data_IF_797547623206
#
_entry.id   IF_797547623206
#
_cell.length_a   1.000
_cell.length_b   1.000
_cell.length_c   1.000
_cell.angle_alpha   90.00
_cell.angle_beta   90.00
_cell.angle_gamma   90.00
#
_symmetry.space_group_name_H-M   'P 1'
#
loop_
_entity.id
_entity.type
_entity.pdbx_description
1 polymer ?
#
# COMPACT_ATOMS: atom_id res chain seq x y z
N UNK A 1 8.64 5.00 -10.49
CA UNK A 1 9.01 4.51 -8.90
C UNK A 1 7.36 3.29 -8.70
N UNK A 2 8.27 2.52 -8.40
CA UNK A 2 7.30 1.00 -7.92
C UNK A 2 6.47 1.51 -6.18
N UNK A 3 5.01 1.14 -6.84
CA UNK A 3 4.54 0.99 -5.10
C UNK A 3 3.18 0.01 -5.37
N UNK A 4 2.48 -0.07 -4.11
CA UNK A 4 1.59 -1.23 -4.13
C UNK A 4 0.36 -0.23 -3.36
N UNK A 5 -0.95 -0.48 -3.53
CA UNK A 5 -1.99 0.25 -2.81
C UNK A 5 -2.36 -0.93 -1.46
N UNK A 6 -2.26 -0.09 -0.17
CA UNK A 6 -2.37 -1.08 1.40
C UNK A 6 -4.07 -0.79 1.64
N UNK A 7 -4.59 -1.84 1.53
CA UNK A 7 -6.25 -2.28 1.85
C UNK A 7 -6.74 -3.13 3.06
N UNK A 8 -5.55 -3.68 3.66
CA UNK A 8 -5.43 -4.11 5.11
C UNK A 8 -5.62 -3.16 5.28
N UNK A 9 -6.51 -3.22 7.13
CA UNK A 9 -6.58 -2.37 8.02
C UNK A 9 -5.41 -3.06 9.32
N UNK A 10 -4.59 -4.24 8.95
CA UNK A 10 -3.49 -4.38 9.16
C UNK A 10 -2.08 -3.58 9.37
N UNK A 11 -1.44 -3.01 10.55
CA UNK A 11 -0.52 -2.21 10.48
C UNK A 11 0.90 -3.14 10.54
N UNK A 12 0.84 -4.88 11.12
CA UNK A 12 1.85 -5.75 10.79
C UNK A 12 2.15 -6.25 9.52
N UNK A 13 1.26 -6.06 8.80
CA UNK A 13 1.22 -6.45 7.11
C UNK A 13 1.77 -5.56 6.42
N UNK A 14 1.13 -3.68 6.87
CA UNK A 14 1.64 -2.98 6.16
C UNK A 14 3.08 -2.73 6.48
N UNK A 15 3.74 -2.97 7.56
CA UNK A 15 5.22 -3.01 8.15
C UNK A 15 6.42 -3.65 7.36
N UNK A 16 5.69 -4.43 6.47
CA UNK A 16 6.26 -5.75 5.75
C UNK A 16 6.79 -5.02 4.36
N UNK A 17 6.17 -4.03 3.85
CA UNK A 17 6.59 -3.16 2.99
C UNK A 17 7.50 -2.25 3.01
N UNK A 18 8.27 -1.77 3.93
CA UNK A 18 9.34 -1.16 4.33
C UNK A 18 10.53 -1.85 3.92
N UNK A 19 10.51 -3.14 3.64
CA UNK A 19 11.34 -4.31 3.83
C UNK A 19 11.20 -4.57 2.66
N UNK A 20 10.46 -4.11 1.69
CA UNK A 20 10.70 -4.67 -0.29
C UNK A 20 11.18 -3.57 -1.06
N UNK A 21 11.23 -3.85 -1.88
CA UNK A 21 11.74 -2.97 -3.20
C UNK A 21 10.97 -1.85 -3.45
N UNK A 22 9.36 -1.48 -2.86
CA UNK A 22 8.43 -0.70 -3.40
C UNK A 22 9.10 0.38 -2.29
N UNK A 23 8.90 1.55 -3.33
CA UNK A 23 8.77 2.68 -2.73
C UNK A 23 8.06 3.98 -2.77
N UNK A 24 6.82 3.71 -2.96
CA UNK A 24 5.71 3.76 -2.34
C UNK A 24 4.33 3.12 -2.07
N UNK A 25 3.40 3.56 -0.99
CA UNK A 25 2.42 3.04 -0.56
C UNK A 25 1.37 3.92 -0.26
N UNK A 26 0.45 3.17 -0.99
CA UNK A 26 -0.90 4.10 -1.16
C UNK A 26 -1.86 3.53 -0.22
N UNK A 27 -2.31 4.31 0.87
CA UNK A 27 -3.04 3.29 1.99
C UNK A 27 -4.75 4.34 1.75
N UNK A 28 -5.14 3.47 1.43
CA UNK A 28 -6.84 3.57 1.19
C UNK A 28 -7.60 3.44 2.24
N UNK A 29 -8.49 4.45 1.81
CA UNK A 29 -9.32 4.84 2.54
C UNK A 29 -11.02 5.13 2.27
N UNK A 30 -10.97 5.05 0.66
CA UNK A 30 -12.07 4.44 -0.26
C UNK A 30 -12.65 2.91 -0.55
N UNK A 31 -11.72 2.49 -0.59
CA UNK A 31 -12.34 0.63 -0.95
C UNK A 31 -12.14 -0.34 -0.02
N UNK A 32 -11.69 0.08 1.31
CA UNK A 32 -11.14 -0.82 2.23
C UNK A 32 -12.14 -0.69 3.86
N UNK A 33 -11.76 -1.35 4.22
CA UNK A 33 -12.34 -1.71 6.03
C UNK A 33 -11.60 -0.43 6.67
N UNK A 34 -10.43 0.23 6.04
CA UNK A 34 -9.73 1.43 6.62
C UNK A 34 -10.49 2.22 7.20
N UNK A 35 -10.67 3.21 8.61
CA UNK A 35 -10.98 4.22 8.67
C UNK A 35 -10.28 5.12 9.01
N UNK A 36 -10.30 6.35 9.25
CA UNK A 36 -9.32 7.66 9.84
C UNK A 36 -9.22 7.06 10.73
N UNK A 37 -9.42 6.10 11.64
CA UNK A 37 -8.70 6.10 13.46
C UNK A 37 -7.59 5.54 13.22
N UNK A 38 -7.89 3.97 12.09
CA UNK A 38 -6.96 3.26 11.38
C UNK A 38 -5.44 3.90 11.09
N UNK A 39 -5.85 5.25 10.72
CA UNK A 39 -4.55 5.93 9.56
C UNK A 39 -3.10 6.09 10.64
N UNK A 40 -3.30 6.88 11.72
CA UNK A 40 -2.01 7.11 12.76
C UNK A 40 -1.29 5.52 12.60
N UNK A 41 -2.22 4.32 13.11
CA UNK A 41 -1.13 3.25 13.20
C UNK A 41 -0.64 2.81 11.78
N UNK A 42 -1.24 2.94 10.49
CA UNK A 42 -0.89 2.73 9.51
C UNK A 42 0.24 3.71 9.34
N UNK A 43 0.59 4.58 8.79
CA UNK A 43 1.58 5.54 9.18
C UNK A 43 2.73 5.56 9.46
N UNK A 44 2.38 5.09 11.23
CA UNK A 44 3.85 4.05 11.75
C UNK A 44 4.46 3.07 11.42
N UNK A 45 3.44 2.21 10.91
CA UNK A 45 3.98 1.03 10.08
C UNK A 45 4.73 1.16 9.20
N UNK A 46 4.53 2.17 8.00
CA UNK A 46 4.88 2.50 6.72
C UNK A 46 5.99 3.71 6.91
N UNK A 47 6.74 4.10 8.11
CA UNK A 47 7.83 4.69 8.18
C UNK A 47 9.20 4.72 7.55
N UNK A 48 9.10 3.70 6.95
CA UNK A 48 10.69 2.97 6.25
C UNK A 48 9.90 3.17 4.65
N UNK A 49 8.86 3.36 4.36
CA UNK A 49 8.37 3.33 2.61
C UNK A 49 8.79 4.94 2.46
N UNK A 50 9.69 5.35 1.03
CA UNK A 50 9.79 6.57 0.99
C UNK A 50 8.79 7.15 0.69
N UNK A 51 7.87 6.97 0.00
CA UNK A 51 6.33 7.61 -0.46
C UNK A 51 4.93 7.41 0.23
N UNK A 52 4.64 7.96 1.17
CA UNK A 52 3.16 7.03 1.60
C UNK A 52 2.47 8.10 1.39
N UNK A 53 1.12 7.57 0.53
CA UNK A 53 -0.08 8.73 0.37
C UNK A 53 -1.37 8.08 0.42
N UNK A 54 -2.38 8.87 0.83
CA UNK A 54 -3.49 8.47 0.95
C UNK A 54 -4.67 8.62 0.02
N UNK A 55 -5.19 8.00 -0.44
CA UNK A 55 -6.75 8.03 -1.33
C UNK A 55 -7.37 8.24 -0.22
N UNK A 56 -8.13 9.71 -0.11
CA UNK A 56 -9.22 10.18 0.30
C UNK A 56 -10.62 9.47 0.24
N UNK A 57 -11.56 9.14 1.26
CA UNK A 57 -12.96 8.92 1.30
C UNK A 57 -13.70 9.63 0.33
N UNK A 58 -13.19 10.95 0.81
CA UNK A 58 -14.07 11.87 -0.11
C UNK A 58 -13.50 13.05 -0.21
N UNK A 59 -13.84 14.30 -1.00
CA UNK A 59 -12.96 15.34 -1.25
C UNK A 59 -13.44 16.49 -0.05
N UNK A 60 -14.11 16.17 0.96
CA UNK A 60 -14.94 17.34 1.93
C UNK A 60 -13.16 17.80 3.16
N UNK A 61 -13.43 19.51 3.34
CA UNK A 61 -12.47 20.13 3.80
C UNK A 61 -12.07 19.24 5.15
N UNK A 62 -12.85 18.95 6.08
CA UNK A 62 -12.69 18.21 7.45
C UNK A 62 -12.28 16.70 7.27
N UNK A 63 -12.20 15.96 6.10
CA UNK A 63 -11.44 14.76 5.81
C UNK A 63 -10.27 15.24 5.66
N UNK A 64 -9.68 15.68 3.81
CA UNK A 64 -8.46 16.39 3.54
C UNK A 64 -7.63 16.74 4.69
N UNK A 65 -8.24 17.69 5.19
CA UNK A 65 -7.57 18.67 6.43
C UNK A 65 -7.01 17.61 7.54
N UNK A 66 -7.53 16.48 8.33
CA UNK A 66 -7.68 15.70 9.18
C UNK A 66 -6.52 14.43 8.18
N UNK A 67 -6.38 14.03 7.47
CA UNK A 67 -5.77 13.20 6.76
C UNK A 67 -4.24 13.76 6.56
N UNK A 68 -4.15 15.20 6.42
CA UNK A 68 -3.03 16.12 6.39
C UNK A 68 -2.10 16.22 7.74
N UNK A 69 -3.42 16.12 8.97
CA UNK A 69 -3.01 16.62 9.92
C UNK A 69 -2.28 15.35 10.75
N UNK A 70 -2.32 14.10 10.15
CA UNK A 70 -1.58 13.29 10.52
C UNK A 70 0.04 12.50 9.77
N UNK A 71 0.44 13.82 9.21
CA UNK A 71 1.94 14.08 8.87
C UNK A 71 2.20 13.98 7.23
N UNK A 72 0.99 13.02 6.43
CA UNK A 72 1.00 12.92 5.09
C UNK A 72 1.30 14.11 3.67
N UNK A 73 2.27 14.21 3.20
CA UNK A 73 2.23 14.83 2.08
C UNK A 73 1.66 14.44 0.78
N UNK A 74 1.22 13.83 0.55
CA UNK A 74 0.20 13.46 -0.96
C UNK A 74 -1.11 12.85 -0.93
N UNK A 75 -1.98 13.81 -0.82
CA UNK A 75 -3.68 13.09 -0.39
C UNK A 75 -4.01 13.07 -2.14
N UNK A 76 -4.70 11.87 -2.20
CA UNK A 76 -5.48 11.94 -3.71
C UNK A 76 -6.84 11.87 -3.71
N UNK A 77 -7.63 12.44 -4.28
CA UNK A 77 -8.70 12.87 -4.55
C UNK A 77 -8.94 11.88 -5.56
N UNK A 78 -10.31 10.86 -5.16
CA UNK A 78 -11.23 9.93 -6.11
C UNK A 78 -12.56 10.46 -6.83
N UNK A 79 -12.46 10.12 -7.86
CA UNK A 79 -14.23 10.52 -8.39
C UNK A 79 -14.24 11.68 -9.09
N UNK A 80 -13.22 12.52 -9.73
CA UNK A 80 -12.78 13.76 -10.36
C UNK A 80 -13.67 13.83 -11.37
N UNK A 81 -14.68 14.73 -11.64
CA UNK A 81 -15.14 14.50 -13.19
C UNK A 81 -14.81 16.30 -13.93
N UNK A 82 -14.49 16.64 -12.87
CA UNK A 82 -14.49 18.81 -13.12
C UNK A 82 -13.45 19.33 -12.71
N UNK A 83 -12.79 20.53 -13.19
CA UNK A 83 -11.57 21.34 -12.66
C UNK A 83 -12.28 21.86 -11.25
N UNK A 84 -13.08 22.57 -11.09
CA UNK A 84 -14.08 22.57 -9.94
C UNK A 84 -13.49 21.47 -8.72
N UNK A 85 -13.94 20.55 -8.85
CA UNK A 85 -13.39 19.80 -7.91
C UNK A 85 -12.19 19.73 -7.37
N UNK A 86 -11.49 19.36 -8.62
CA UNK A 86 -9.95 19.37 -7.93
C UNK A 86 -9.54 21.00 -7.22
N UNK A 87 -9.97 22.49 -7.55
CA UNK A 87 -10.26 23.61 -7.53
C UNK A 87 -10.22 23.73 -5.57
N UNK A 88 -11.61 23.27 -5.63
CA UNK A 88 -12.17 23.33 -4.08
C UNK A 88 -11.03 22.22 -3.06
N UNK A 89 -10.68 20.88 -3.80
CA UNK A 89 -9.79 19.66 -3.06
C UNK A 89 -8.43 20.28 -2.81
N UNK A 90 -7.44 21.33 -3.58
CA UNK A 90 -6.64 21.64 -3.53
C UNK A 90 -6.29 22.94 -2.46
N UNK A 91 -7.56 23.64 -2.31
CA UNK A 91 -7.94 24.76 -1.40
C UNK A 91 -8.23 23.79 -0.07
N UNK A 92 -8.85 22.92 -0.01
CA UNK A 92 -9.01 22.00 1.32
C UNK A 92 -7.47 21.79 1.78
N UNK A 93 -6.65 21.50 0.86
CA UNK A 93 -5.46 20.82 1.43
C UNK A 93 -4.56 21.90 1.62
N UNK A 94 -4.83 22.92 1.59
CA UNK A 94 -3.31 24.13 1.22
C UNK A 94 -4.20 25.15 2.51
N UNK A 95 -3.15 26.02 3.06
CA UNK A 95 -3.33 27.34 4.16
C UNK A 95 -3.67 28.63 3.25
N UNK A 96 -4.02 29.32 4.00
CA UNK A 96 -4.28 31.06 3.56
C UNK A 96 -2.88 31.18 2.91
N UNK A 97 -2.87 31.93 1.97
CA UNK A 97 -3.65 32.71 1.03
C UNK A 97 -3.90 31.87 -0.05
N UNK A 98 -3.60 30.58 -0.17
CA UNK A 98 -3.95 29.70 -1.24
C UNK A 98 -5.06 28.81 -1.44
N UNK A 99 -5.23 28.52 0.07
CA UNK A 99 -6.79 27.83 0.63
C UNK A 99 -6.79 28.31 1.56
N UNK A 100 -7.77 27.40 2.20
CA UNK A 100 -8.45 27.52 3.37
C UNK A 100 -8.78 26.41 4.45
N UNK A 101 -7.46 25.79 4.37
CA UNK A 101 -6.99 24.45 5.21
C UNK A 101 -7.28 25.49 6.24
N UNK A 102 -7.33 24.60 7.75
CA UNK A 102 -7.55 24.88 8.99
C UNK A 102 -6.30 24.47 9.51
N UNK A 103 -5.63 25.24 10.63
CA UNK A 103 -4.48 24.93 10.83
C UNK A 103 -4.82 24.88 12.50
N UNK A 104 -4.26 23.09 12.92
CA UNK A 104 -3.78 22.82 13.78
C UNK A 104 -2.67 23.17 14.55
N UNK A 105 -2.39 23.48 15.68
CA UNK A 105 -1.04 24.06 16.58
C UNK A 105 -0.22 22.48 16.74
N UNK A 106 -1.11 21.49 17.15
CA UNK A 106 -0.60 20.39 18.11
C UNK A 106 -0.64 18.62 16.99
N UNK A 107 -0.47 19.08 15.40
CA UNK A 107 -0.62 17.83 14.68
C UNK A 107 0.76 16.89 15.24
N UNK A 108 0.74 15.73 14.67
CA UNK A 108 1.36 14.56 14.85
C UNK A 108 2.73 14.86 13.87
N UNK A 109 2.22 15.26 12.75
CA UNK A 109 3.09 15.95 11.93
C UNK A 109 4.20 16.70 12.79
N UNK A 110 5.23 16.71 13.61
CA UNK A 110 6.43 17.57 13.86
C UNK A 110 6.88 18.51 12.76
N UNK A 111 6.37 19.56 12.35
CA UNK A 111 6.49 20.83 11.40
C UNK A 111 5.62 20.83 10.62
N UNK A 112 5.16 22.26 10.73
CA UNK A 112 4.16 23.07 9.18
C UNK A 112 5.20 23.14 8.28
N UNK A 113 5.07 22.04 7.16
CA UNK A 113 6.01 22.34 6.17
C UNK A 113 5.53 22.91 5.37
N UNK A 114 4.53 23.77 5.50
CA UNK A 114 3.62 25.08 4.86
C UNK A 114 3.12 23.86 3.23
N UNK A 115 2.54 24.91 2.34
CA UNK A 115 1.82 24.74 1.06
C UNK A 115 2.96 24.07 0.44
N UNK A 116 3.80 24.16 0.16
CA UNK A 116 4.75 23.63 -0.98
C UNK A 116 5.30 22.44 -0.45
N UNK A 117 4.90 21.70 0.81
CA UNK A 117 5.23 20.44 0.40
C UNK A 117 4.11 19.31 0.59
N UNK A 118 2.61 19.75 0.12
CA UNK A 118 1.61 19.20 0.10
C UNK A 118 1.58 18.87 -1.33
N UNK A 119 0.78 17.62 -1.54
CA UNK A 119 1.10 17.15 -2.89
C UNK A 119 -0.11 16.88 -3.07
N UNK A 120 -1.03 17.53 -3.63
CA UNK A 120 -2.64 17.23 -4.05
C UNK A 120 -2.68 16.67 -5.46
N UNK A 121 -3.31 15.32 -5.37
CA UNK A 121 -3.42 14.26 -6.70
C UNK A 121 -5.02 14.12 -7.08
N UNK A 122 -5.04 14.25 -8.11
CA UNK A 122 -6.40 14.17 -9.09
C UNK A 122 -6.65 12.17 -9.57
N UNK A 123 -7.49 11.71 -9.05
CA UNK A 123 -7.82 10.36 -9.67
C UNK A 123 -9.12 10.48 -11.35
N UNK A 124 -8.65 9.84 -12.27
CA UNK A 124 -9.07 10.04 -13.55
C UNK A 124 -9.89 8.98 -13.69
N UNK A 125 -10.59 8.54 -12.99
CA UNK A 125 -11.78 7.22 -13.55
C UNK A 125 -12.85 7.37 -14.18
N UNK A 126 -13.05 8.70 -15.08
CA UNK A 126 -14.31 8.34 -15.63
C UNK A 126 -14.16 9.14 -17.39
N UNK A 127 -15.22 9.01 -18.18
CA UNK A 127 -15.20 9.08 -19.34
C UNK A 127 -15.32 11.47 -18.88
N UNK A 128 -16.06 11.27 -18.08
CA UNK A 128 -16.57 12.80 -17.92
C UNK A 128 -15.09 13.55 -17.02
N UNK A 129 -14.45 12.66 -16.71
CA UNK A 129 -13.16 13.21 -16.09
C UNK A 129 -11.97 13.49 -17.57
N UNK A 130 -12.19 12.62 -19.00
CA UNK A 130 -11.59 12.44 -19.42
C UNK A 130 -11.57 14.22 -20.47
N UNK A 131 -12.97 13.95 -20.45
CA UNK A 131 -13.82 15.00 -21.35
C UNK A 131 -13.54 16.57 -20.88
N UNK A 132 -13.06 16.68 -19.24
CA UNK A 132 -12.27 17.89 -18.63
C UNK A 132 -11.31 17.86 -18.44
N UNK A 133 -10.37 16.77 -18.61
CA UNK A 133 -8.81 16.93 -18.51
C UNK A 133 -7.59 18.00 -18.89
N UNK A 134 -8.03 18.82 -19.74
CA UNK A 134 -6.79 19.96 -20.02
C UNK A 134 -6.96 20.73 -18.85
N UNK A 135 -8.95 21.10 -19.04
CA UNK A 135 -9.41 22.03 -17.57
C UNK A 135 -8.77 21.81 -16.17
N UNK A 136 -8.89 20.37 -15.61
CA UNK A 136 -8.15 19.80 -14.23
C UNK A 136 -7.10 19.99 -14.37
N UNK A 137 -5.91 19.35 -15.69
CA UNK A 137 -4.48 19.82 -15.31
C UNK A 137 -3.84 21.49 -15.51
N UNK A 138 -5.11 21.93 -16.01
CA UNK A 138 -4.28 23.71 -15.81
C UNK A 138 -4.83 23.77 -14.22
N UNK A 139 -5.43 23.10 -13.37
CA UNK A 139 -5.92 23.56 -11.79
C UNK A 139 -4.51 24.05 -10.73
N UNK A 140 -4.42 25.68 -10.83
CA UNK A 140 -2.97 25.52 -9.89
C UNK A 140 -2.85 24.94 -8.40
N UNK A 141 -1.85 24.21 -8.07
CA UNK A 141 -1.56 23.66 -7.10
C UNK A 141 -1.64 22.43 -7.23
N UNK A 142 -2.57 21.73 -8.21
CA UNK A 142 -2.49 20.36 -8.49
C UNK A 142 -0.95 19.59 -8.54
N UNK A 143 -0.87 18.75 -8.45
CA UNK A 143 0.86 18.12 -7.69
C UNK A 143 1.08 16.93 -9.25
N UNK A 144 0.04 15.99 -9.03
CA UNK A 144 -0.62 14.96 -10.19
C UNK A 144 -2.05 14.15 -10.76
N UNK A 145 -1.39 13.16 -11.78
CA UNK A 145 -2.38 12.46 -11.42
C UNK A 145 -2.81 11.09 -11.74
N UNK A 146 -3.44 10.37 -11.14
CA UNK A 146 -4.02 8.92 -10.69
C UNK A 146 -4.77 8.39 -11.76
N UNK A 147 -4.58 7.46 -12.52
CA UNK A 147 -5.14 7.20 -12.87
C UNK A 147 -6.02 5.85 -12.57
N UNK A 148 -7.18 5.69 -12.75
CA UNK A 148 -8.21 4.70 -12.64
C UNK A 148 -8.36 3.82 -13.49
N UNK A 149 -7.92 2.98 -14.22
CA UNK A 149 -7.90 2.51 -15.62
C UNK A 149 -9.51 1.50 -15.58
N UNK A 150 -9.90 0.80 -14.43
CA UNK A 150 -10.40 -0.25 -14.41
C UNK A 150 -11.75 0.71 -14.34
N UNK A 151 -11.92 1.44 -13.75
CA UNK A 151 -13.26 2.44 -13.35
C UNK A 151 -13.26 2.92 -14.51
N UNK A 152 -12.38 3.76 -15.16
CA UNK A 152 -12.26 4.30 -16.81
C UNK A 152 -12.64 3.57 -17.58
N UNK A 153 -11.81 2.54 -17.83
CA UNK A 153 -12.74 1.66 -18.59
C UNK A 153 -14.04 1.12 -18.74
N UNK A 154 -14.93 0.86 -17.26
CA UNK A 154 -16.00 0.96 -17.05
C UNK A 154 -16.73 1.93 -17.37
N UNK A 155 -16.38 3.19 -17.26
CA UNK A 155 -16.72 4.22 -17.90
C UNK A 155 -17.42 4.90 -19.15
N UNK A 156 -16.27 3.73 -20.19
CA UNK A 156 -16.11 4.25 -21.26
C UNK A 156 -16.65 2.84 -21.75
N UNK A 157 -17.52 1.61 -21.45
CA UNK A 157 -18.04 0.83 -21.61
C UNK A 157 -17.54 -0.53 -22.35
N UNK A 158 -15.94 -0.36 -21.69
CA UNK A 158 -14.74 -1.61 -22.05
C UNK A 158 -14.94 -2.36 -20.82
N UNK A 159 -15.11 -3.57 -20.94
CA UNK A 159 -14.82 -4.46 -20.15
C UNK A 159 -13.51 -4.59 -19.15
N UNK A 160 -13.37 -4.59 -17.95
CA UNK A 160 -12.16 -4.39 -17.12
C UNK A 160 -10.69 -5.47 -17.44
N UNK A 161 -11.14 -6.88 -18.11
CA UNK A 161 -10.17 -7.54 -18.26
C UNK A 161 -9.59 -7.79 -19.34
N UNK A 162 -9.65 -6.70 -20.10
CA UNK A 162 -9.03 -6.04 -21.41
C UNK A 162 -8.71 -4.99 -21.28
N UNK A 163 -8.93 -4.12 -20.28
CA UNK A 163 -8.32 -2.43 -20.34
C UNK A 163 -6.92 -2.38 -20.66
N UNK A 164 -5.46 -2.86 -20.13
CA UNK A 164 -4.51 -2.83 -20.78
C UNK A 164 -3.90 -3.34 -22.55
N UNK A 165 -5.09 -3.88 -22.99
CA UNK A 165 -5.01 -4.39 -24.03
C UNK A 165 -5.82 -3.90 -25.62
N UNK A 166 -7.30 -2.95 -24.85
CA UNK A 166 -8.20 -2.18 -25.58
C UNK A 166 -7.69 -1.37 -25.99
N UNK A 167 -7.35 -1.12 -27.54
CA UNK A 167 -6.43 0.29 -28.42
C UNK A 167 -7.93 1.48 -27.44
N UNK A 168 -8.79 2.00 -27.47
CA UNK A 168 -9.21 2.65 -26.88
C UNK A 168 -8.23 3.14 -25.42
N UNK A 169 -8.25 2.58 -24.54
CA UNK A 169 -8.06 3.06 -23.34
C UNK A 169 -6.56 2.97 -23.32
N UNK A 170 -5.69 2.20 -24.44
CA UNK A 170 -4.40 2.56 -25.04
C UNK A 170 -4.13 4.39 -25.45
N UNK A 171 -4.77 4.70 -26.31
CA UNK A 171 -4.99 6.19 -26.83
C UNK A 171 -5.62 6.57 -25.63
N UNK A 172 -6.69 6.38 -25.07
CA UNK A 172 -6.66 7.36 -23.30
C UNK A 172 -5.60 7.27 -22.67
N UNK A 173 -4.91 6.35 -22.23
CA UNK A 173 -3.59 6.53 -20.96
C UNK A 173 -2.47 7.41 -22.04
N UNK A 174 -2.72 7.50 -23.19
CA UNK A 174 -1.45 8.22 -24.04
C UNK A 174 -1.58 9.60 -23.62
N UNK A 175 -3.11 10.01 -24.04
CA UNK A 175 -3.36 10.90 -23.75
C UNK A 175 -3.33 12.15 -22.91
N UNK A 176 -3.72 10.99 -21.48
CA UNK A 176 -3.29 11.55 -19.87
C UNK A 176 -2.05 11.78 -20.00
N UNK A 177 -0.90 10.87 -20.15
CA UNK A 177 0.35 11.07 -19.98
C UNK A 177 0.54 12.61 -20.71
N UNK A 178 0.21 12.64 -22.02
CA UNK A 178 0.80 13.71 -22.73
C UNK A 178 0.33 15.07 -22.18
N UNK A 179 -0.95 15.13 -21.68
CA UNK A 179 -1.76 16.09 -21.78
C UNK A 179 -0.81 16.79 -20.14
N UNK A 180 -0.72 15.68 -19.21
CA UNK A 180 -0.28 16.15 -17.86
C UNK A 180 1.22 16.27 -17.74
N UNK A 181 1.86 15.50 -18.49
CA UNK A 181 3.37 16.01 -18.73
C UNK A 181 3.51 17.76 -19.44
N UNK A 182 2.09 18.28 -20.45
CA UNK A 182 2.22 19.62 -21.07
C UNK A 182 2.20 20.57 -19.92
N UNK A 183 1.48 19.83 -19.10
CA UNK A 183 0.89 20.72 -17.79
C UNK A 183 2.33 20.44 -16.51
N UNK A 184 3.29 20.04 -16.78
CA UNK A 184 4.24 19.91 -15.81
C UNK A 184 3.67 18.85 -14.54
N UNK A 185 2.46 18.13 -14.77
CA UNK A 185 1.87 17.18 -13.38
C UNK A 185 3.16 15.95 -13.67
N UNK A 186 2.91 15.24 -12.69
CA UNK A 186 3.17 14.23 -12.47
C UNK A 186 2.26 12.81 -12.90
N UNK A 187 2.13 11.74 -13.11
CA UNK A 187 1.25 10.80 -13.51
C UNK A 187 1.67 9.35 -12.96
N UNK A 188 0.74 9.12 -12.14
CA UNK A 188 0.35 7.49 -11.75
C UNK A 188 -0.48 6.71 -12.15
N UNK A 189 -0.62 5.55 -12.19
CA UNK A 189 -1.45 4.74 -12.56
C UNK A 189 -1.69 3.52 -11.72
N UNK A 190 -2.88 2.83 -11.12
CA UNK A 190 -2.87 1.43 -10.87
C UNK A 190 -2.29 0.60 -12.26
N UNK A 191 -1.95 -0.48 -11.92
CA UNK A 191 -1.45 -1.52 -12.88
C UNK A 191 -2.24 -3.09 -12.66
N UNK A 192 -2.40 -3.36 -11.38
CA UNK A 192 -2.62 -4.36 -11.07
C UNK A 192 -1.82 -5.45 -11.87
N UNK A 193 -1.08 -5.96 -12.46
CA UNK A 193 -0.04 -6.90 -12.60
C UNK A 193 1.44 -6.63 -12.92
N UNK A 194 2.22 -7.10 -13.56
CA UNK A 194 3.33 -6.50 -13.46
C UNK A 194 3.83 -6.21 -14.89
N UNK A 195 3.09 -7.14 -15.53
CA UNK A 195 3.29 -6.65 -16.88
C UNK A 195 2.27 -5.32 -17.55
N UNK A 196 0.93 -4.82 -17.16
CA UNK A 196 0.81 -3.74 -16.72
C UNK A 196 1.99 -2.99 -16.28
N UNK A 197 2.15 -3.24 -15.31
CA UNK A 197 3.41 -2.15 -15.08
C UNK A 197 4.30 -1.36 -15.46
N UNK A 198 5.17 -2.71 -16.08
CA UNK A 198 6.30 -2.47 -17.09
C UNK A 198 5.50 -1.66 -18.35
N UNK A 199 4.54 -2.03 -19.25
CA UNK A 199 3.89 -1.15 -20.25
C UNK A 199 3.57 0.23 -19.44
N UNK A 200 3.06 0.49 -18.28
CA UNK A 200 3.08 2.08 -17.77
C UNK A 200 4.20 2.87 -17.36
N UNK A 201 5.10 1.86 -17.18
CA UNK A 201 6.43 2.51 -16.80
C UNK A 201 6.92 2.76 -18.38
N UNK A 202 7.18 2.20 -19.24
CA UNK A 202 7.36 2.22 -21.14
C UNK A 202 6.91 4.00 -21.47
N UNK A 203 5.39 3.84 -20.92
CA UNK A 203 4.49 5.15 -21.44
C UNK A 203 5.24 6.55 -20.75
N UNK A 204 6.14 6.39 -19.81
CA UNK A 204 6.80 7.39 -18.86
C UNK A 204 5.85 7.88 -17.79
N UNK A 205 5.01 6.91 -17.17
CA UNK A 205 5.03 7.39 -16.20
C UNK A 205 5.62 7.63 -14.93
N UNK A 206 5.23 8.34 -14.15
CA UNK A 206 6.40 8.81 -12.82
C UNK A 206 6.02 7.69 -11.52
N UNK A 207 4.79 6.95 -11.02
CA UNK A 207 4.36 5.77 -10.38
C UNK A 207 3.31 5.05 -11.09
N UNK A 208 3.35 4.09 -10.50
CA UNK A 208 2.79 2.53 -10.78
C UNK A 208 2.48 2.09 -9.07
N UNK A 209 1.58 1.66 -8.87
CA UNK A 209 0.80 0.72 -8.43
C UNK A 209 0.75 -0.40 -8.94
N UNK A 210 1.26 -1.32 -8.07
CA UNK A 210 1.56 -2.62 -9.27
C UNK A 210 0.34 -3.47 -8.52
N UNK A 211 0.38 -3.89 -7.04
CA UNK A 211 -1.10 -4.40 -6.74
C UNK A 211 -1.52 -4.04 -5.32
N UNK A 212 -1.89 -5.35 -4.42
CA UNK A 212 -2.60 -4.76 -3.09
C UNK A 212 -1.25 -5.66 -2.22
N UNK A 213 -1.39 -4.92 -1.19
CA UNK A 213 -0.52 -5.57 -0.05
C UNK A 213 -1.76 -7.24 0.24
N UNK A 214 -2.72 -7.42 0.28
CA UNK A 214 -4.35 -8.85 0.17
C UNK A 214 -3.70 -9.04 -0.87
N UNK A 215 -3.68 -9.04 -2.06
CA UNK A 215 -3.22 -9.93 -3.18
C UNK A 215 -1.47 -10.61 -2.89
N UNK A 216 -0.74 -10.15 -2.21
CA UNK A 216 0.50 -10.71 -2.55
C UNK A 216 0.52 -11.33 -1.28
N UNK A 217 -0.09 -11.05 -0.26
CA UNK A 217 -0.41 -11.79 0.94
C UNK A 217 -1.01 -13.55 0.71
N UNK A 218 -2.82 -13.28 -0.56
CA UNK A 218 -3.19 -14.28 -0.49
C UNK A 218 -2.29 -15.29 -1.89
N UNK A 219 -1.25 -14.59 -2.71
CA UNK A 219 -0.33 -15.37 -3.77
C UNK A 219 0.93 -16.10 -2.89
N UNK A 220 1.24 -15.31 -1.83
CA UNK A 220 2.01 -15.87 -1.12
C UNK A 220 1.43 -17.32 -0.25
N UNK A 221 0.55 -17.02 0.35
CA UNK A 221 -0.30 -18.40 0.72
C UNK A 221 -0.44 -19.35 0.02
N UNK A 222 -0.75 -18.83 -1.59
CA UNK A 222 -1.16 -20.39 -2.12
C UNK A 222 -0.20 -20.63 -2.87
N UNK A 223 1.22 -19.51 -3.26
CA UNK A 223 2.34 -20.66 -3.42
C UNK A 223 3.04 -21.57 -2.24
N UNK A 224 3.17 -20.72 -0.81
CA UNK A 224 3.33 -21.77 0.10
C UNK A 224 2.60 -23.05 0.25
N UNK A 225 1.33 -23.08 0.41
CA UNK A 225 0.83 -24.06 0.38
C UNK A 225 0.54 -25.43 -1.36
N UNK A 226 1.39 -24.62 -1.83
CA UNK A 226 1.36 -25.64 -3.48
C UNK A 226 2.61 -26.54 -3.37
N UNK A 227 4.16 -25.44 -2.43
CA UNK A 227 5.21 -25.73 -2.72
C UNK A 227 5.48 -26.93 -1.26
N UNK A 228 5.08 -27.11 0.05
CA UNK A 228 4.57 -27.64 1.18
C UNK A 228 3.64 -28.55 0.66
N UNK A 229 3.31 -28.86 -0.21
CA UNK A 229 2.58 -29.92 -0.77
C UNK A 229 0.83 -29.77 0.24
N UNK A 230 0.31 -29.42 0.33
CA UNK A 230 -0.56 -29.06 2.09
C UNK A 230 -2.05 -28.83 0.55
N UNK A 231 -1.31 -28.26 -0.44
CA UNK A 231 -2.96 -27.86 -1.04
C UNK A 231 -3.04 -29.50 -1.88
N UNK A 232 -2.88 -30.39 -2.13
CA UNK A 232 -2.60 -31.90 -2.76
C UNK A 232 -3.71 -32.59 -1.77
N UNK A 233 -3.59 -31.96 -0.41
CA UNK A 233 -4.32 -33.33 0.50
C UNK A 233 -5.74 -32.21 1.08
N UNK A 234 -6.51 -31.22 0.83
CA UNK A 234 -7.43 -30.67 1.47
C UNK A 234 -8.44 -30.20 0.57
N UNK A 235 -8.62 -30.36 -1.11
CA UNK A 235 -9.64 -30.16 -1.60
C UNK A 235 -10.60 -31.28 -1.62
N UNK A 236 -10.99 -31.74 -0.70
CA UNK A 236 -11.97 -32.99 -0.56
C UNK A 236 -12.40 -32.70 0.71
N UNK A 237 -12.95 -31.77 1.20
CA UNK A 237 -13.52 -31.35 2.59
C UNK A 237 -15.02 -31.32 2.17
N UNK A 238 -15.89 -32.25 2.11
CA UNK A 238 -17.53 -31.16 1.66
C UNK A 238 -17.44 -30.28 2.63
N UNK A 239 -18.12 -29.52 1.57
CA UNK A 239 -18.90 -27.62 1.76
C UNK A 239 -19.79 -28.47 2.88
N UNK A 240 -20.11 -27.88 4.18
CA UNK A 240 -21.18 -28.62 4.96
C UNK A 240 -22.44 -27.44 4.25
N UNK A 241 -23.73 -28.13 4.07
CA UNK A 241 -24.78 -27.47 3.48
C UNK A 241 -25.17 -25.94 4.36
N UNK A 242 -25.62 -25.35 3.82
CA UNK A 242 -25.53 -24.16 4.44
C UNK A 242 -27.03 -24.32 5.23
N UNK A 243 -27.19 -24.38 6.78
CA UNK A 243 -28.07 -24.29 7.68
C UNK A 243 -28.39 -23.02 7.42
N UNK A 244 -29.53 -22.98 7.62
CA UNK A 244 -30.88 -22.57 7.20
C UNK A 244 -30.47 -21.08 8.35
N UNK A 245 -31.43 -19.94 7.85
CA UNK A 245 -31.26 -18.61 8.33
C UNK A 245 -31.81 -18.93 10.00
N UNK A 246 -31.36 -18.85 10.71
CA UNK A 246 -31.72 -18.24 12.48
C UNK A 246 -32.90 -17.92 12.18
N UNK A 247 -33.71 -18.45 12.72
CA UNK A 247 -34.96 -17.40 12.92
C UNK A 247 -35.12 -16.16 13.99
N UNK A 248 -35.62 -15.05 13.66
CA UNK A 248 -35.23 -14.32 14.45
C UNK A 248 -36.17 -14.31 15.47
N UNK A 249 -35.55 -14.22 17.07
CA UNK A 249 -36.08 -14.59 18.34
C UNK A 249 -35.23 -13.74 19.64
N UNK A 250 -35.43 -12.68 19.92
CA UNK A 250 -35.16 -12.06 21.10
C UNK A 250 -33.45 -11.60 21.37
N UNK A 251 -33.49 -10.94 21.87
CA UNK A 251 -34.13 -9.22 22.41
C UNK A 251 -33.07 -8.20 22.95
N UNK A 252 -33.55 -6.83 22.38
CA UNK A 252 -32.70 -5.51 23.67
C UNK A 252 -32.29 -5.63 24.87
N UNK A 253 -31.34 -6.04 25.69
CA UNK A 253 -30.55 -5.56 26.81
C UNK A 253 -29.15 -6.25 27.08
N UNK A 254 -28.13 -4.85 26.59
CA UNK A 254 -27.25 -5.28 27.15
C UNK A 254 -26.03 -3.93 26.85
N UNK A 255 -26.77 -3.13 27.71
CA UNK A 255 -26.21 -1.72 27.74
C UNK A 255 -26.23 -1.47 29.50
N UNK A 256 -25.38 -1.58 30.22
CA UNK A 256 -25.30 -1.19 31.17
C UNK A 256 -23.76 -1.97 32.39
N UNK A 257 -22.85 -1.43 32.25
CA UNK A 257 -22.06 -1.12 33.75
C UNK A 257 -20.67 -0.49 33.54
N UNK A 258 -20.68 0.53 34.66
CA UNK A 258 -19.93 1.35 34.85
C UNK A 258 -18.33 1.15 34.66
N UNK A 259 -17.64 2.46 34.67
CA UNK A 259 -15.90 3.22 35.33
C UNK A 259 -15.66 2.42 36.27
N UNK A 260 -14.38 2.37 36.47
CA UNK A 260 -13.62 2.83 37.25
C UNK A 260 -11.97 2.35 37.82
N UNK A 261 -11.18 2.64 37.15
CA UNK A 261 -9.76 3.04 37.84
C UNK A 261 -8.85 3.24 37.28
N UNK A 262 -8.17 4.54 37.36
CA UNK A 262 -7.07 5.44 36.72
C UNK A 262 -5.43 4.88 38.02
N UNK A 263 -4.69 4.40 37.06
CA UNK A 263 -3.35 3.97 37.23
C UNK A 263 -2.15 4.82 36.56
N UNK A 264 -1.71 5.93 37.27
CA UNK A 264 -0.61 7.02 36.73
C UNK A 264 0.48 6.57 36.44
N UNK A 265 1.04 6.24 35.69
CA UNK A 265 2.71 6.76 35.58
C UNK A 265 3.73 7.22 34.72
N UNK A 266 3.87 8.49 34.65
CA UNK A 266 4.66 9.13 33.85
C UNK A 266 6.48 7.99 33.89
N UNK A 267 7.15 8.42 32.73
CA UNK A 267 8.61 8.03 32.69
C UNK A 267 9.05 9.07 31.29
N UNK A 268 9.95 9.97 31.81
CA UNK A 268 10.97 10.95 30.94
C UNK A 268 11.95 9.75 30.55
N UNK A 269 12.25 10.13 29.11
CA UNK A 269 13.27 9.72 28.00
C UNK A 269 14.09 10.57 27.85
N UNK A 270 15.23 10.73 27.60
CA UNK A 270 16.51 11.25 27.36
C UNK A 270 17.10 10.49 26.58
N UNK A 271 18.14 10.50 25.36
CA UNK A 271 18.03 9.74 24.56
C UNK A 271 19.52 8.73 24.51
N UNK A 272 19.67 7.41 24.24
CA UNK A 272 20.81 6.87 24.18
C UNK A 272 21.07 6.00 23.12
N UNK A 273 22.47 5.88 22.60
CA UNK A 273 22.95 4.83 21.98
C UNK A 273 22.22 3.52 21.39
N UNK A 274 22.73 2.77 20.60
CA UNK A 274 22.22 1.33 19.78
C UNK A 274 22.58 0.76 20.56
N UNK A 275 20.89 -0.53 20.92
CA UNK A 275 20.94 -1.56 21.60
C UNK A 275 20.58 -2.80 21.21
N UNK A 276 20.98 -3.00 19.48
CA UNK A 276 20.90 -4.33 19.46
C UNK A 276 22.40 -4.82 18.73
N UNK A 277 22.55 -6.08 18.74
CA UNK A 277 23.99 -6.70 18.15
C UNK A 277 24.15 -6.89 16.73
N UNK A 278 22.53 -6.39 16.12
CA UNK A 278 22.49 -6.64 14.47
C UNK A 278 22.98 -5.47 13.86
N UNK A 279 23.38 -4.04 14.98
CA UNK A 279 23.83 -2.91 14.37
C UNK A 279 25.44 -2.97 14.19
N UNK A 280 26.08 -4.01 15.33
CA UNK A 280 27.40 -4.43 14.94
C UNK A 280 27.90 -5.59 14.16
N UNK A 281 27.11 -6.30 14.13
CA UNK A 281 27.30 -7.79 13.13
C UNK A 281 27.37 -7.19 11.36
N UNK A 282 28.31 -6.77 11.03
CA UNK A 282 27.63 -6.42 9.22
C UNK A 282 27.44 -7.84 8.43
N UNK A 283 26.34 -7.80 8.12
CA UNK A 283 25.62 -8.73 7.81
C UNK A 283 26.10 -9.39 6.35
N UNK A 284 26.35 -10.48 6.20
CA UNK A 284 27.24 -11.04 4.79
C UNK A 284 25.36 -11.00 4.01
N UNK A 285 26.27 -10.09 3.04
CA UNK A 285 25.36 -9.94 2.03
C UNK A 285 25.16 -11.42 0.94
N UNK A 286 23.36 -12.13 0.80
CA UNK A 286 23.16 -13.38 0.48
C UNK A 286 23.86 -13.36 -1.01
N UNK A 287 24.47 -12.30 -1.00
CA UNK A 287 25.39 -12.39 -2.78
C UNK A 287 26.50 -13.51 -3.06
N UNK A 288 27.18 -14.02 -1.40
CA UNK A 288 28.41 -14.44 -1.60
C UNK A 288 28.68 -16.03 -1.63
N UNK A 289 27.52 -16.54 -1.45
CA UNK A 289 27.22 -17.91 -1.97
C UNK A 289 27.23 -18.47 -3.30
N UNK A 290 27.94 -18.57 -4.01
CA UNK A 290 28.68 -19.49 -5.33
C UNK A 290 27.74 -19.47 -6.25
N UNK A 291 27.55 -18.77 -6.74
CA UNK A 291 26.90 -18.75 -8.47
C UNK A 291 26.57 -19.51 -8.73
N UNK A 292 25.12 -20.11 -8.80
CA UNK A 292 24.59 -20.82 -9.65
C UNK A 292 24.49 -20.05 -11.25
N UNK A 293 24.98 -20.94 -12.91
CA UNK A 293 24.87 -20.17 -13.52
C UNK A 293 24.14 -18.87 -13.76
N UNK A 294 25.10 -17.25 -14.43
CA UNK A 294 24.54 -16.37 -14.28
C UNK A 294 23.25 -15.99 -15.20
N UNK A 295 22.54 -16.84 -15.60
CA UNK A 295 21.19 -17.41 -16.46
C UNK A 295 20.03 -17.87 -15.85
N UNK A 296 20.21 -17.67 -14.76
CA UNK A 296 18.77 -18.31 -13.85
C UNK A 296 18.70 -17.29 -13.02
N UNK A 297 16.94 -16.79 -13.36
CA UNK A 297 16.57 -15.96 -12.11
C UNK A 297 15.87 -16.98 -10.68
N UNK A 298 16.01 -17.13 -10.03
CA UNK A 298 15.74 -17.60 -8.99
C UNK A 298 14.11 -17.22 -8.51
N UNK A 299 14.06 -15.74 -9.09
CA UNK A 299 12.46 -15.25 -8.39
C UNK A 299 11.83 -15.55 -9.48
N UNK A 300 12.00 -16.05 -10.67
CA UNK A 300 11.00 -16.58 -12.16
C UNK A 300 10.77 -17.93 -11.47
N UNK A 301 9.42 -18.31 -11.77
CA UNK A 301 8.93 -19.80 -11.51
C UNK A 301 9.44 -20.83 -12.48
N UNK A 302 9.68 -20.16 -13.80
CA UNK A 302 10.16 -21.11 -15.28
C UNK A 302 11.64 -21.38 -14.97
N UNK A 303 12.52 -20.42 -14.29
CA UNK A 303 14.08 -20.65 -13.89
C UNK A 303 14.21 -21.54 -12.71
N UNK A 304 13.18 -20.82 -11.67
CA UNK A 304 13.30 -21.94 -10.86
C UNK A 304 13.13 -24.11 -11.11
N UNK A 305 12.35 -24.25 -12.26
CA UNK A 305 11.85 -25.19 -12.37
C UNK A 305 13.46 -25.67 -13.07
N UNK A 306 13.81 -24.97 -14.00
CA UNK A 306 14.89 -25.37 -14.60
C UNK A 306 16.01 -25.92 -13.51
N UNK A 307 16.13 -24.95 -12.91
CA UNK A 307 17.22 -25.40 -12.18
C UNK A 307 17.25 -26.32 -11.15
N UNK A 308 15.67 -26.80 -10.37
CA UNK A 308 15.40 -27.57 -10.13
C UNK A 308 15.43 -29.17 -11.06
N UNK A 309 15.41 -29.09 -12.18
CA UNK A 309 15.62 -30.35 -13.22
C UNK A 309 17.01 -30.43 -13.53
N UNK A 310 17.58 -29.28 -12.92
CA UNK A 310 19.04 -29.48 -12.91
C UNK A 310 20.00 -30.32 -12.00
N UNK A 311 19.49 -29.74 -10.54
CA UNK A 311 19.85 -30.71 -9.49
C UNK A 311 18.94 -30.25 -8.48
N UNK A 312 18.88 -31.29 -8.57
CA UNK A 312 17.22 -32.05 -7.54
C UNK A 312 17.90 -32.12 -6.12
N UNK A 313 18.89 -31.58 -5.57
CA UNK A 313 19.12 -31.86 -4.21
C UNK A 313 18.99 -30.39 -3.72
N UNK A 314 18.97 -29.40 -4.61
CA UNK A 314 19.24 -28.05 -3.72
C UNK A 314 18.01 -27.69 -3.18
N UNK A 315 17.12 -28.17 -3.53
CA UNK A 315 15.67 -27.90 -2.47
C UNK A 315 15.75 -28.76 -1.22
N UNK A 316 16.58 -29.94 -1.16
CA UNK A 316 16.72 -30.02 0.13
C UNK A 316 17.71 -29.59 1.03
N UNK A 317 18.61 -28.80 0.30
CA UNK A 317 19.73 -28.02 1.22
C UNK A 317 19.18 -26.78 1.60
N UNK A 318 18.67 -26.15 0.79
CA UNK A 318 17.58 -25.56 0.87
C UNK A 318 16.37 -24.85 2.00
N UNK A 319 15.87 -25.89 2.09
CA UNK A 319 14.54 -26.83 2.82
C UNK A 319 15.09 -26.93 4.58
N UNK A 320 16.51 -27.70 4.20
CA UNK A 320 17.29 -27.76 5.39
C UNK A 320 18.06 -25.97 6.54
N UNK A 321 18.51 -25.47 5.15
CA UNK A 321 19.04 -24.04 5.69
C UNK A 321 17.87 -22.91 6.16
N UNK A 322 16.97 -23.33 5.74
CA UNK A 322 15.26 -22.60 6.08
C UNK A 322 15.07 -23.55 7.56
N UNK A 323 14.76 -25.04 7.68
CA UNK A 323 14.65 -25.18 8.84
C UNK A 323 15.79 -25.52 10.25
N UNK A 324 17.12 -25.25 9.76
CA UNK A 324 18.11 -24.96 10.89
C UNK A 324 17.84 -23.38 11.21
N UNK A 325 17.60 -22.28 10.14
CA UNK A 325 17.07 -21.03 10.95
C UNK A 325 15.85 -21.15 11.97
N UNK A 326 14.91 -21.63 11.66
CA UNK A 326 13.48 -21.92 12.68
C UNK A 326 13.97 -22.79 13.91
N UNK A 327 14.95 -23.68 13.87
CA UNK A 327 15.33 -24.36 14.77
C UNK A 327 16.66 -23.31 16.45
N UNK A 328 17.18 -22.98 14.73
CA UNK A 328 18.06 -21.29 16.11
C UNK A 328 17.03 -20.38 16.29
N UNK A 329 15.77 -20.09 15.89
CA UNK A 329 15.06 -19.17 16.77
C UNK A 329 14.16 -19.53 17.63
N UNK A 330 13.62 -21.23 17.90
CA UNK A 330 12.93 -21.39 18.60
C UNK A 330 13.49 -22.23 19.60
N UNK A 331 14.60 -22.20 19.93
CA UNK A 331 15.49 -22.94 20.79
C UNK A 331 16.40 -21.64 21.40
N UNK A 332 15.89 -20.09 20.92
CA UNK A 332 16.60 -18.71 21.57
C UNK A 332 15.91 -18.89 23.04
N UNK A 333 16.77 -18.98 23.80
CA UNK A 333 16.25 -18.45 25.58
C UNK A 333 16.56 -17.09 25.33
N UNK A 334 15.35 -16.78 25.91
CA UNK A 334 15.38 -14.69 26.52
C UNK A 334 15.87 -15.27 27.78
N UNK A 335 16.92 -14.01 28.19
CA UNK A 335 18.12 -14.21 29.33
C UNK A 335 16.93 -14.27 30.72
N UNK A 336 17.10 -14.67 31.44
CA UNK A 336 16.10 -14.62 32.55
C UNK A 336 16.85 -13.29 33.56
N UNK A 337 15.39 -12.23 33.62
CA UNK A 337 15.93 -11.22 34.44
C UNK A 337 16.10 -11.75 36.35
N UNK A 338 17.68 -11.96 36.48
CA UNK A 338 17.87 -12.05 38.26
C UNK A 338 18.79 -11.02 38.26
N UNK A 339 18.71 -10.28 38.94
CA UNK A 339 19.83 -8.86 39.54
C UNK A 339 19.85 -7.78 38.85
N UNK A 340 19.43 -6.91 39.47
CA UNK A 340 19.84 -6.73 41.20
C UNK A 340 18.16 -5.47 41.14
N UNK A 341 18.39 -4.93 42.44
CA UNK A 341 16.97 -4.31 43.52
C UNK A 341 17.11 -2.67 42.89
#
# INVERSE_FOLDING_TARGET
MLGTVVTSSCPLVARQLGRTGLRLAMVDLQHGLLDMRGLLPMLGALREVENVWVRCPSGEDAVVGRILDHGVRTVVLPAVNTARQVENFVRAATYPPRGHRSFQGMTFAVGYEGNEAVRPVAMIETSAALDNLDAICQVPGLHGLLVGPYDLARSLGITPDVTYSHVAMQEVLDQVVTTAQQSGLQVAAWAGSEMAATALLERGLNAVLVGTDMQYLQDAIAQSALVSGLSRRSIQAPVPPRSEPLATGMSADIFGMASDDLGSAQAQHTPTAPTHPWEAAGTPSLFEAQQPDADLDITNVADMREAYRRNPALLKDMGRAWAEAIDAFDNYELPSRNGER
#
